data_IF_060283531079
#
_entry.id   IF_060283531079
#
_cell.length_a   1.000
_cell.length_b   1.000
_cell.length_c   1.000
_cell.angle_alpha   90.00
_cell.angle_beta   90.00
_cell.angle_gamma   90.00
#
_symmetry.space_group_name_H-M   'P 1'
#
loop_
_entity.id
_entity.type
_entity.pdbx_description
1 polymer ?
#
# COMPACT_ATOMS: atom_id res chain seq x y z
N UNK A 1 -13.08 25.51 13.02
CA UNK A 1 -13.89 26.03 12.08
C UNK A 1 -13.81 24.43 11.33
N UNK A 2 -15.48 24.33 10.71
CA UNK A 2 -15.17 23.45 9.92
C UNK A 2 -14.98 23.64 8.74
N UNK A 3 -14.65 22.81 7.73
CA UNK A 3 -14.19 22.74 6.44
C UNK A 3 -15.54 23.08 5.97
N UNK A 4 -15.63 24.01 4.48
CA UNK A 4 -16.45 23.75 3.58
C UNK A 4 -16.60 22.68 1.94
N UNK A 5 -17.42 22.80 1.63
CA UNK A 5 -17.19 21.87 0.60
C UNK A 5 -16.22 22.52 -0.08
N UNK A 6 -16.30 23.53 -0.83
CA UNK A 6 -15.60 24.27 -1.34
C UNK A 6 -14.07 24.37 -1.41
N UNK A 7 -13.80 24.44 0.34
CA UNK A 7 -12.19 24.28 0.77
C UNK A 7 -11.93 23.10 -0.08
N UNK A 8 -12.78 21.82 0.70
CA UNK A 8 -12.33 20.55 0.32
C UNK A 8 -12.05 20.37 -1.12
N UNK A 9 -13.06 20.74 -2.15
CA UNK A 9 -12.59 20.79 -3.58
C UNK A 9 -11.51 21.34 -4.00
N UNK A 10 -11.21 22.48 -3.49
CA UNK A 10 -9.92 23.61 -4.01
C UNK A 10 -8.87 22.62 -3.44
N UNK A 11 -8.95 22.02 -2.14
CA UNK A 11 -7.39 21.23 -1.45
C UNK A 11 -7.58 19.71 -2.18
N UNK A 12 -8.61 19.12 -3.10
CA UNK A 12 -8.84 17.90 -3.72
C UNK A 12 -8.11 18.04 -5.25
N UNK A 13 -8.49 19.53 -5.70
CA UNK A 13 -7.48 19.67 -6.65
C UNK A 13 -6.06 19.83 -6.60
N UNK A 14 -5.72 20.63 -5.82
CA UNK A 14 -4.77 21.05 -5.41
C UNK A 14 -3.86 19.79 -5.14
N UNK A 15 -4.45 18.58 -4.71
CA UNK A 15 -3.97 17.31 -4.26
C UNK A 15 -3.27 16.35 -5.39
N UNK A 16 -4.82 16.42 -6.48
CA UNK A 16 -4.53 15.57 -7.68
C UNK A 16 -3.81 16.05 -8.62
N UNK A 17 -3.33 17.68 -8.80
CA UNK A 17 -2.06 17.96 -9.30
C UNK A 17 -1.14 17.98 -9.10
N UNK A 18 -1.01 17.51 -7.57
CA UNK A 18 0.81 17.52 -7.22
C UNK A 18 1.36 16.44 -8.12
N UNK A 19 2.73 16.44 -8.09
CA UNK A 19 3.58 15.40 -8.59
C UNK A 19 3.64 13.80 -7.44
N UNK A 20 3.65 12.94 -8.10
CA UNK A 20 3.55 12.00 -7.33
C UNK A 20 5.30 11.83 -6.57
N UNK A 21 4.99 11.47 -4.96
CA UNK A 21 6.49 11.41 -4.06
C UNK A 21 6.64 9.90 -3.92
N UNK A 22 5.97 8.55 -4.60
CA UNK A 22 6.55 7.42 -4.32
C UNK A 22 7.49 7.31 -5.03
N UNK A 23 8.20 6.51 -4.94
CA UNK A 23 9.48 5.59 -5.58
C UNK A 23 9.75 5.45 -7.27
N UNK A 24 7.99 5.09 -7.72
CA UNK A 24 7.90 4.30 -8.90
C UNK A 24 7.29 6.18 -9.83
N UNK A 25 7.16 7.22 -8.94
CA UNK A 25 6.33 8.38 -9.63
C UNK A 25 5.36 7.92 -10.28
N UNK A 26 4.31 7.18 -9.79
CA UNK A 26 3.02 6.94 -10.80
C UNK A 26 2.57 5.88 -10.12
N UNK A 27 1.08 5.76 -9.98
CA UNK A 27 0.28 5.15 -9.61
C UNK A 27 0.08 3.31 -9.83
N UNK A 28 0.28 2.28 -9.12
CA UNK A 28 0.02 1.24 -9.70
C UNK A 28 -1.36 0.96 -10.59
N UNK A 29 -0.60 0.44 -11.80
CA UNK A 29 -1.91 0.32 -12.65
C UNK A 29 -3.38 -1.06 -12.14
N UNK A 30 -2.64 -1.89 -11.25
CA UNK A 30 -3.40 -2.65 -10.45
C UNK A 30 -4.39 -1.77 -9.43
N UNK A 31 -4.03 -0.79 -9.50
CA UNK A 31 -5.10 -0.07 -8.29
C UNK A 31 -5.54 1.51 -9.03
N UNK A 32 -5.44 1.42 -10.42
CA UNK A 32 -5.69 2.85 -10.72
C UNK A 32 -7.10 3.11 -11.11
N UNK A 33 -7.64 1.77 -11.62
CA UNK A 33 -9.37 2.18 -11.67
C UNK A 33 -9.69 2.35 -10.02
N UNK A 34 -9.81 1.98 -8.89
CA UNK A 34 -9.80 1.92 -7.68
C UNK A 34 -9.84 3.50 -7.28
N UNK A 35 -8.40 3.97 -7.53
CA UNK A 35 -7.87 5.46 -7.43
C UNK A 35 -8.98 6.34 -7.77
N UNK A 36 -9.22 5.91 -9.59
CA UNK A 36 -10.28 6.90 -10.19
C UNK A 36 -11.59 6.73 -10.02
N UNK A 37 -11.93 5.98 -9.31
CA UNK A 37 -13.59 5.96 -8.57
C UNK A 37 -13.59 6.82 -7.65
N UNK A 38 -12.46 6.37 -6.83
CA UNK A 38 -12.81 7.15 -5.39
C UNK A 38 -12.80 9.00 -5.83
N UNK A 39 -11.26 9.03 -6.34
CA UNK A 39 -11.34 10.12 -6.83
C UNK A 39 -12.05 11.32 -7.65
N UNK A 40 -13.00 10.51 -8.40
CA UNK A 40 -14.00 11.00 -9.31
C UNK A 40 -15.46 11.82 -7.83
N UNK A 41 -15.41 10.80 -7.17
CA UNK A 41 -16.37 11.62 -5.96
C UNK A 41 -15.85 12.63 -4.97
N UNK A 42 -16.66 13.85 -5.00
CA UNK A 42 -16.26 15.37 -4.58
C UNK A 42 -15.77 15.47 -3.18
N UNK A 43 -16.19 14.31 -2.48
CA UNK A 43 -16.12 13.81 -0.95
C UNK A 43 -14.61 13.24 -0.81
N UNK A 44 -14.30 12.72 -1.74
CA UNK A 44 -13.18 11.90 -1.31
C UNK A 44 -12.14 12.36 -2.36
N UNK A 45 -10.67 12.34 -1.75
CA UNK A 45 -9.36 12.85 -2.79
C UNK A 45 -8.31 11.66 -1.73
N UNK A 46 -7.89 10.65 -2.89
CA UNK A 46 -6.34 10.02 -2.30
C UNK A 46 -5.25 10.73 -1.95
N UNK A 47 -4.37 10.23 -0.96
CA UNK A 47 -3.48 10.96 -0.46
C UNK A 47 -2.19 10.23 -1.40
N UNK A 48 -2.21 9.21 -0.85
CA UNK A 48 -0.60 8.03 -1.46
C UNK A 48 -1.27 6.40 -1.28
N UNK A 49 -0.84 6.04 -2.50
CA UNK A 49 -1.47 4.69 -2.73
C UNK A 49 -0.02 3.95 -2.67
N UNK A 50 -0.53 2.35 -2.71
CA UNK A 50 0.41 0.96 -3.34
C UNK A 50 -0.62 0.13 -3.52
N UNK A 51 -0.63 -0.34 -4.49
CA UNK A 51 -1.17 -1.77 -5.10
C UNK A 51 -0.69 -3.03 -3.72
N UNK A 52 0.64 -2.81 -2.98
CA UNK A 52 1.28 -3.86 -2.71
C UNK A 52 2.40 -4.34 -3.28
N UNK A 53 3.35 -5.23 -2.70
CA UNK A 53 4.72 -5.07 -2.79
C UNK A 53 5.72 -6.24 -2.40
N UNK A 54 6.01 -7.13 -2.96
CA UNK A 54 7.27 -7.99 -2.65
C UNK A 54 8.75 -7.27 -2.64
N UNK A 55 9.41 -6.64 -1.96
CA UNK A 55 11.02 -6.18 -1.76
C UNK A 55 12.03 -6.90 -1.45
N UNK A 56 12.81 -6.99 -1.81
CA UNK A 56 14.29 -7.24 -0.76
C UNK A 56 15.22 -6.16 -0.94
N UNK A 57 15.57 -5.51 0.34
CA UNK A 57 16.10 -4.37 1.00
C UNK A 57 17.65 -4.81 2.19
N UNK A 58 18.55 -3.71 1.71
CA UNK A 58 19.63 -3.94 2.82
C UNK A 58 18.85 -3.06 4.03
N UNK A 59 18.82 -3.54 5.39
CA UNK A 59 18.35 -2.79 6.16
C UNK A 59 19.47 -2.56 7.40
N UNK A 60 19.61 -1.01 7.19
CA UNK A 60 20.74 -0.55 7.99
C UNK A 60 20.43 0.49 9.38
N UNK A 61 20.33 -0.82 10.66
CA UNK A 61 19.47 -0.63 11.75
C UNK A 61 20.10 0.97 12.50
N UNK A 62 21.68 1.50 12.09
CA UNK A 62 22.22 2.39 12.66
C UNK A 62 22.16 3.72 12.00
N UNK A 63 21.29 4.00 11.15
CA UNK A 63 21.13 4.96 9.94
C UNK A 63 19.76 5.55 10.14
N UNK A 64 18.73 4.97 10.94
CA UNK A 64 17.54 5.07 11.29
C UNK A 64 16.62 4.78 10.19
N UNK A 65 15.58 4.32 10.75
CA UNK A 65 14.24 3.17 9.50
C UNK A 65 13.58 3.88 7.87
N UNK A 66 14.23 4.81 7.55
CA UNK A 66 14.02 5.44 6.66
C UNK A 66 14.94 6.33 5.58
N UNK A 67 16.17 6.49 5.94
CA UNK A 67 17.66 7.24 4.91
C UNK A 67 18.58 6.04 4.05
N UNK A 68 18.27 5.18 5.05
CA UNK A 68 19.56 4.24 4.86
C UNK A 68 19.13 2.84 3.96
N UNK A 69 18.22 2.55 3.41
CA UNK A 69 17.49 1.09 3.01
C UNK A 69 17.80 1.42 1.78
N UNK A 70 18.90 0.72 1.10
CA UNK A 70 19.08 0.55 -0.52
C UNK A 70 18.26 -0.88 -0.53
N UNK A 71 17.09 -0.73 -1.71
CA UNK A 71 16.44 -1.91 -2.22
C UNK A 71 17.26 -2.70 -3.17
N UNK A 72 17.34 -3.57 -3.18
CA UNK A 72 17.95 -4.17 -4.46
C UNK A 72 17.07 -5.36 -5.38
N UNK A 73 15.65 -5.65 -4.72
CA UNK A 73 14.73 -5.95 -5.48
C UNK A 73 13.00 -5.37 -4.88
N UNK A 74 11.92 -4.67 -6.33
CA UNK A 74 10.80 -5.09 -5.97
C UNK A 74 10.20 -5.24 -6.91
N UNK A 75 8.88 -5.76 -6.63
CA UNK A 75 7.82 -6.66 -7.68
C UNK A 75 6.30 -5.75 -6.99
N UNK A 76 5.60 -5.43 -7.80
CA UNK A 76 4.35 -5.30 -7.39
C UNK A 76 3.38 -6.38 -7.89
N UNK A 77 4.16 -7.47 -8.64
CA UNK A 77 3.13 -8.40 -8.94
C UNK A 77 3.95 -9.87 -8.65
N UNK A 78 3.51 -11.24 -8.75
CA UNK A 78 4.18 -12.67 -8.52
C UNK A 78 5.54 -12.07 -8.96
N UNK A 79 6.35 -12.86 -7.83
CA UNK A 79 7.76 -12.97 -8.34
C UNK A 79 8.18 -14.65 -8.74
N UNK A 80 9.19 -14.39 -9.86
CA UNK A 80 9.88 -15.59 -10.18
C UNK A 80 11.33 -15.87 -8.92
N UNK A 81 11.36 -17.09 -9.19
CA UNK A 81 12.67 -17.45 -7.90
C UNK A 81 13.73 -17.36 -8.52
N UNK A 82 14.15 -17.16 -9.89
CA UNK A 82 15.65 -16.57 -10.50
C UNK A 82 15.73 -15.25 -10.57
N UNK A 83 14.40 -14.29 -10.34
CA UNK A 83 14.90 -12.98 -10.50
C UNK A 83 14.60 -12.67 -8.93
N UNK A 84 14.91 -13.32 -7.83
CA UNK A 84 14.71 -13.23 -6.48
C UNK A 84 16.23 -13.55 -6.38
N UNK A 85 17.03 -14.46 -6.84
CA UNK A 85 18.56 -15.22 -6.82
C UNK A 85 19.18 -14.03 -7.38
N UNK A 86 18.80 -13.78 -8.64
CA UNK A 86 19.62 -12.85 -9.21
C UNK A 86 20.22 -11.28 -8.30
N UNK A 87 18.60 -10.60 -7.43
CA UNK A 87 18.95 -9.96 -6.87
C UNK A 87 19.44 -9.66 -5.23
N UNK A 88 19.62 -11.41 -4.82
CA UNK A 88 20.10 -11.44 -3.58
C UNK A 88 21.79 -11.58 -3.32
N UNK A 89 22.07 -10.44 -3.23
CA UNK A 89 23.80 -9.96 -2.86
C UNK A 89 24.25 -9.41 -1.39
N UNK A 90 24.77 -10.78 -0.72
CA UNK A 90 24.80 -10.92 0.60
C UNK A 90 25.59 -9.88 1.34
N UNK A 91 26.95 -9.86 0.26
CA UNK A 91 27.84 -8.41 0.58
C UNK A 91 27.20 -7.50 0.91
N UNK A 92 26.21 -6.97 0.49
CA UNK A 92 25.41 -5.80 0.34
C UNK A 92 24.76 -5.27 2.50
N UNK A 93 24.76 -6.65 2.91
CA UNK A 93 24.81 -6.41 4.38
C UNK A 93 23.70 -7.24 5.10
N UNK A 94 22.94 -6.90 5.77
CA UNK A 94 21.82 -7.31 6.32
C UNK A 94 20.31 -7.40 5.78
N UNK A 95 20.16 -8.23 4.93
CA UNK A 95 19.03 -8.55 3.72
C UNK A 95 18.18 -9.05 4.39
N UNK A 96 16.78 -8.23 3.71
CA UNK A 96 15.44 -8.30 4.25
C UNK A 96 14.72 -8.82 3.21
N UNK A 97 13.87 -10.16 2.75
CA UNK A 97 12.85 -10.24 2.09
C UNK A 97 11.44 -9.56 2.60
N UNK A 98 10.64 -9.14 2.23
CA UNK A 98 9.40 -8.30 2.59
C UNK A 98 8.68 -8.13 1.63
N UNK A 99 7.00 -8.89 2.38
CA UNK A 99 5.77 -8.35 1.31
C UNK A 99 5.24 -7.53 2.30
N UNK A 100 4.51 -6.22 1.71
CA UNK A 100 3.96 -5.36 2.14
C UNK A 100 2.30 -5.82 1.31
N UNK A 101 0.93 -5.83 1.77
CA UNK A 101 0.00 -5.23 0.96
C UNK A 101 -0.56 -3.83 0.60
N UNK A 102 -1.72 -4.26 -0.20
CA UNK A 102 -2.19 -2.88 -0.18
C UNK A 102 -2.31 -1.77 0.85
N UNK A 103 -1.78 -0.53 0.68
CA UNK A 103 -2.10 0.83 1.36
C UNK A 103 -2.88 1.80 0.72
N UNK A 104 -4.20 2.03 1.21
CA UNK A 104 -4.53 3.35 0.03
C UNK A 104 -4.48 4.27 1.79
N UNK A 105 -4.40 5.77 1.58
CA UNK A 105 -4.61 6.55 2.39
C UNK A 105 -5.44 7.56 1.75
N UNK A 106 -7.48 8.20 2.40
CA UNK A 106 -7.90 8.61 1.58
C UNK A 106 -8.72 9.73 2.61
N UNK A 107 -8.55 11.09 1.92
CA UNK A 107 -9.11 12.04 2.53
C UNK A 107 -10.27 12.34 2.60
N UNK A 108 -11.10 12.12 3.44
CA UNK A 108 -12.84 12.66 3.49
C UNK A 108 -13.11 13.46 3.81
N UNK A 109 -14.35 14.14 2.93
CA UNK A 109 -14.77 15.53 3.69
C UNK A 109 -15.53 15.64 4.73
N UNK A 110 -16.06 13.92 5.44
CA UNK A 110 -16.61 14.20 6.93
C UNK A 110 -16.40 12.82 7.40
N UNK A 111 -16.51 12.94 8.60
CA UNK A 111 -17.18 11.55 9.14
C UNK A 111 -17.60 10.28 8.76
N UNK A 112 -18.99 10.75 7.87
CA UNK A 112 -19.65 9.92 7.63
C UNK A 112 -19.69 9.11 6.10
N UNK A 113 -18.86 10.40 5.45
CA UNK A 113 -17.85 9.54 4.23
C UNK A 113 -16.92 8.78 4.25
N UNK A 114 -16.31 8.89 5.43
CA UNK A 114 -15.06 8.19 5.59
C UNK A 114 -15.70 6.72 6.15
N UNK A 115 -16.91 6.64 7.12
CA UNK A 115 -17.50 5.39 8.32
C UNK A 115 -18.13 4.56 6.39
N UNK A 116 -18.62 5.06 5.08
CA UNK A 116 -18.94 4.54 4.08
C UNK A 116 -17.44 3.21 3.29
N UNK A 117 -16.96 4.16 3.49
CA UNK A 117 -15.58 3.68 2.46
C UNK A 117 -14.65 2.72 3.57
N UNK A 118 -15.34 2.91 4.91
CA UNK A 118 -14.40 2.12 5.91
C UNK A 118 -15.79 1.08 6.18
N UNK A 119 -16.54 0.62 5.92
CA UNK A 119 -16.78 -0.13 5.75
C UNK A 119 -16.98 -0.88 4.76
N UNK A 120 -16.92 -0.56 3.50
CA UNK A 120 -16.36 -1.16 2.26
C UNK A 120 -15.11 -1.91 2.54
N UNK A 121 -14.07 -1.30 3.10
CA UNK A 121 -12.85 -1.51 3.46
C UNK A 121 -13.04 -3.22 3.99
N UNK A 122 -13.57 -2.73 5.21
CA UNK A 122 -13.96 -3.98 6.63
C UNK A 122 -14.51 -5.17 5.75
N UNK A 123 -15.34 -5.19 4.67
CA UNK A 123 -16.11 -5.77 4.03
C UNK A 123 -15.05 -6.85 3.06
N UNK A 124 -13.99 -6.50 2.09
CA UNK A 124 -13.46 -6.44 1.53
C UNK A 124 -12.37 -6.72 2.23
N UNK A 125 -12.37 -7.06 3.22
CA UNK A 125 -10.83 -7.96 4.06
C UNK A 125 -9.65 -7.34 4.95
N UNK A 126 -9.90 -5.90 4.70
CA UNK A 126 -9.27 -4.96 4.99
C UNK A 126 -8.99 -4.55 6.49
N UNK A 127 -8.87 -5.33 7.60
CA UNK A 127 -10.09 -4.86 8.70
C UNK A 127 -9.13 -4.21 9.91
N UNK A 128 -8.00 -4.27 9.49
CA UNK A 128 -6.60 -3.13 10.20
C UNK A 128 -6.88 -1.27 9.34
N UNK A 129 -7.92 -1.14 8.56
CA UNK A 129 -8.41 -0.78 7.89
C UNK A 129 -8.80 0.59 9.57
N UNK A 130 -8.18 2.21 9.32
CA UNK A 130 -9.05 2.74 10.40
C UNK A 130 -8.95 4.32 10.12
N UNK A 131 -9.77 4.99 10.54
CA UNK A 131 -9.72 6.77 10.94
C UNK A 131 -9.29 7.60 11.81
N UNK A 132 -8.80 8.21 11.32
CA UNK A 132 -8.40 9.45 11.88
C UNK A 132 -8.55 11.04 11.66
N UNK A 133 -8.81 11.38 13.26
CA UNK A 133 -9.50 12.62 12.66
C UNK A 133 -8.07 13.57 13.32
N UNK A 134 -7.39 14.54 12.30
CA UNK A 134 -6.79 15.67 12.63
C UNK A 134 -7.16 16.79 13.35
N UNK A 135 -6.02 18.10 13.28
CA UNK A 135 -6.41 19.84 13.66
C UNK A 135 -7.38 19.63 12.28
N UNK A 136 -8.53 21.21 12.83
CA UNK A 136 -9.27 21.47 11.85
C UNK A 136 -10.40 21.02 11.17
N UNK A 137 -10.40 19.36 11.51
CA UNK A 137 -11.55 18.39 11.27
C UNK A 137 -10.97 18.15 10.26
N UNK A 138 -9.98 17.80 9.75
CA UNK A 138 -9.65 16.87 8.88
C UNK A 138 -9.65 15.58 9.07
N UNK A 139 -10.31 14.58 8.18
CA UNK A 139 -10.54 13.27 8.43
C UNK A 139 -9.78 12.30 7.33
N UNK A 140 -8.97 11.92 7.76
CA UNK A 140 -8.51 10.54 7.02
C UNK A 140 -8.86 9.28 7.27
N UNK A 141 -8.89 8.36 6.17
CA UNK A 141 -9.19 6.47 6.01
C UNK A 141 -7.69 6.39 5.39
N UNK A 142 -7.29 5.49 6.06
CA UNK A 142 -6.40 4.29 5.98
C UNK A 142 -6.93 2.93 5.33
N UNK A 143 -7.13 2.56 4.54
CA UNK A 143 -7.13 1.33 4.30
C UNK A 143 -6.47 0.34 4.51
N UNK A 144 -5.86 -0.53 5.22
CA UNK A 144 -4.43 -1.59 5.57
C UNK A 144 -5.03 -2.86 5.65
N UNK A 145 -4.30 -4.07 5.53
CA UNK A 145 -4.61 -5.19 5.78
C UNK A 145 -2.88 -5.44 6.72
N UNK A 146 -3.27 -6.39 7.87
CA UNK A 146 -2.31 -7.11 8.19
C UNK A 146 -1.44 -8.38 7.38
N UNK A 147 -1.85 -8.55 6.84
CA UNK A 147 -0.90 -9.47 5.89
C UNK A 147 0.39 -9.12 5.24
N UNK A 148 1.40 -9.39 5.98
CA UNK A 148 2.64 -9.07 5.79
C UNK A 148 3.29 -10.41 6.00
N UNK A 149 4.73 -10.07 4.98
CA UNK A 149 5.84 -11.13 5.46
C UNK A 149 7.42 -10.67 5.77
N UNK A 150 7.84 -10.67 6.98
CA UNK A 150 9.10 -10.16 7.19
C UNK A 150 9.98 -11.14 7.50
N UNK A 151 11.51 -11.11 7.08
CA UNK A 151 12.24 -12.29 6.90
C UNK A 151 13.59 -11.60 6.20
N UNK A 152 14.72 -11.71 7.64
CA UNK A 152 16.04 -11.43 7.82
C UNK A 152 16.54 -12.70 6.89
N UNK A 153 16.74 -12.18 5.86
CA UNK A 153 17.83 -13.42 5.35
C UNK A 153 19.37 -13.32 4.76
N UNK A 154 20.04 -12.61 5.22
CA UNK A 154 21.53 -12.61 5.98
C UNK A 154 21.60 -11.67 6.57
N UNK A 155 22.95 -11.90 7.16
CA UNK A 155 23.82 -11.20 8.51
C UNK A 155 24.82 -11.20 7.56
N UNK A 156 25.54 -9.47 7.93
CA UNK A 156 27.11 -9.79 8.51
C UNK A 156 27.67 -10.09 6.60
N UNK A 157 26.95 -10.32 5.48
CA UNK A 157 27.58 -10.42 4.67
C UNK A 157 27.33 -12.15 3.91
N UNK A 158 27.06 -12.42 5.03
CA UNK A 158 26.61 -14.11 4.78
C UNK A 158 25.17 -14.61 4.89
N UNK A 159 24.93 -15.38 3.90
CA UNK A 159 23.65 -15.98 3.38
C UNK A 159 23.32 -16.70 4.73
N UNK A 160 21.93 -16.56 5.47
CA UNK A 160 21.15 -17.52 6.20
C UNK A 160 20.78 -18.67 6.42
N UNK A 161 19.63 -18.32 4.85
CA UNK A 161 18.75 -19.55 4.41
C UNK A 161 19.40 -20.53 3.11
N UNK A 162 18.94 -21.32 2.86
CA UNK A 162 19.44 -21.92 1.91
C UNK A 162 18.20 -21.42 0.67
N UNK A 163 18.77 -22.29 -0.86
CA UNK A 163 17.93 -21.97 -1.88
C UNK A 163 16.14 -22.16 -1.78
N UNK A 164 15.90 -23.72 -1.06
CA UNK A 164 14.84 -24.09 -0.65
C UNK A 164 13.97 -23.64 0.22
N UNK A 165 14.71 -22.79 0.85
CA UNK A 165 14.18 -21.52 1.91
C UNK A 165 13.64 -20.46 1.22
N UNK A 166 14.63 -19.59 0.53
CA UNK A 166 13.96 -18.54 -0.96
C UNK A 166 12.59 -19.29 -1.83
N UNK A 167 12.48 -20.47 -2.19
CA UNK A 167 11.57 -21.19 -2.91
C UNK A 167 10.68 -20.95 -2.18
N UNK A 168 10.62 -21.39 -0.43
CA UNK A 168 9.29 -21.08 -0.03
C UNK A 168 9.11 -19.84 0.24
N UNK A 169 9.75 -18.94 0.23
CA UNK A 169 9.45 -17.79 0.65
C UNK A 169 8.98 -17.01 -0.53
N UNK A 170 9.71 -17.39 -1.52
CA UNK A 170 8.50 -17.13 -2.61
C UNK A 170 7.07 -17.53 -3.27
N UNK A 171 7.10 -18.19 -2.97
CA UNK A 171 5.43 -19.11 -2.94
C UNK A 171 4.97 -18.42 -1.98
N UNK A 172 5.17 -18.09 -0.37
CA UNK A 172 4.62 -17.71 0.56
C UNK A 172 4.20 -16.29 0.19
N UNK A 173 4.94 -15.21 -0.23
CA UNK A 173 4.89 -14.07 -1.06
C UNK A 173 3.77 -13.91 -2.09
N UNK A 174 3.99 -14.80 -3.21
CA UNK A 174 2.98 -15.00 -4.28
C UNK A 174 1.34 -15.51 -3.82
N UNK A 175 1.20 -16.67 -2.85
CA UNK A 175 -0.07 -16.78 -2.07
C UNK A 175 -0.63 -15.35 -1.23
N UNK A 176 0.21 -14.83 -1.18
CA UNK A 176 -0.46 -12.94 -0.37
C UNK A 176 -0.62 -12.16 -1.31
N UNK A 177 0.17 -12.04 -2.40
CA UNK A 177 0.30 -11.02 -3.51
C UNK A 177 -1.34 -11.18 -4.00
N UNK A 178 -1.66 -13.43 -4.26
CA UNK A 178 -2.92 -13.31 -5.01
C UNK A 178 -4.08 -12.93 -4.16
N UNK A 179 -4.14 -12.95 -3.09
CA UNK A 179 -5.02 -12.75 -1.97
C UNK A 179 -5.05 -11.22 -1.72
N UNK A 180 -4.04 -10.63 -1.94
CA UNK A 180 -4.00 -9.06 -2.00
C UNK A 180 -4.81 -8.78 -3.16
N UNK A 181 -4.17 -8.89 -4.21
CA UNK A 181 -5.17 -9.22 -5.39
C UNK A 181 -7.14 -9.05 -5.71
N UNK A 182 -6.99 -9.85 -4.89
CA UNK A 182 -8.28 -10.50 -4.67
C UNK A 182 -9.28 -9.70 -3.70
N UNK A 183 -8.51 -8.95 -2.45
CA UNK A 183 -9.08 -8.14 -1.73
C UNK A 183 -9.42 -6.71 -2.39
N UNK A 184 -8.67 -6.45 -3.40
CA UNK A 184 -8.41 -5.34 -3.74
C UNK A 184 -9.90 -5.43 -4.62
N UNK A 185 -10.31 -5.70 -5.67
CA UNK A 185 -10.88 -6.73 -6.34
C UNK A 185 -12.27 -6.17 -5.73
N UNK A 186 -12.42 -6.94 -4.35
CA UNK A 186 -13.58 -6.74 -3.98
C UNK A 186 -14.12 -5.51 -3.29
N UNK A 187 -13.23 -4.53 -3.04
CA UNK A 187 -12.75 -3.67 -2.26
C UNK A 187 -13.47 -2.36 -3.26
N UNK A 188 -12.76 -2.54 -5.09
CA UNK A 188 -13.20 -1.85 -5.99
C UNK A 188 -14.75 -2.06 -6.13
N UNK A 189 -15.37 -3.13 -5.66
CA UNK A 189 -16.46 -3.35 -6.24
C UNK A 189 -17.50 -3.26 -5.22
N UNK A 190 -17.16 -3.33 -3.47
CA UNK A 190 -17.63 -2.54 -2.59
C UNK A 190 -18.42 -1.09 -2.95
N UNK A 191 -16.98 -0.45 -3.23
CA UNK A 191 -16.61 0.77 -3.09
C UNK A 191 -17.77 1.40 -4.57
N UNK A 192 -17.33 0.65 -5.67
CA UNK A 192 -18.58 0.95 -6.54
C UNK A 192 -20.17 0.97 -6.29
N UNK A 193 -20.28 -0.24 -6.09
CA UNK A 193 -22.11 -0.47 -5.51
C UNK A 193 -22.53 0.54 -4.06
N UNK A 194 -21.09 0.92 -3.06
CA UNK A 194 -21.39 2.17 -2.12
C UNK A 194 -21.88 3.48 -3.05
N UNK A 195 -21.36 3.75 -3.79
CA UNK A 195 -21.17 4.71 -4.73
C UNK A 195 -22.74 5.16 -5.73
N UNK A 196 -23.00 3.68 -5.62
CA UNK A 196 -24.59 4.05 -7.22
C UNK A 196 -26.03 4.00 -6.04
N UNK A 197 -25.52 3.34 -4.92
CA UNK A 197 -26.42 3.03 -3.43
C UNK A 197 -27.08 4.80 -3.38
N UNK A 198 -25.79 5.79 -3.42
CA UNK A 198 -25.88 6.92 -2.73
C UNK A 198 -26.42 7.99 -3.54
N UNK A 199 -26.06 7.59 -4.71
CA UNK A 199 -26.19 8.51 -5.76
C UNK A 199 -27.62 8.86 -6.29
#
# INVERSE_FOLDING_TARGET
MKMTPEEFRHQKCQTLQGVDLSRKGCIDDAIKLLVEVINNRDEFVTTSSCSGRVILFCENIAEGHKKGCKWLFTSHDSVDIQELINSVDPAEGNLVFKYEPLILHIRCFTLDHAKLLHTCALEAGFRNSGITLGKHGKVMLAVRSCMGLEVPISENGELLVSHKYLEFLVRKANEKVEENQSRTERLLTCVKNAFEVNT
#
